data_IF_529080458494
#
_entry.id   IF_529080458494
#
_cell.length_a   1.000
_cell.length_b   1.000
_cell.length_c   1.000
_cell.angle_alpha   90.00
_cell.angle_beta   90.00
_cell.angle_gamma   90.00
#
_symmetry.space_group_name_H-M   'P 1'
#
loop_
_entity.id
_entity.type
_entity.pdbx_description
1 polymer ?
#
# COMPACT_ATOMS: atom_id res chain seq x y z
N UNK A 1 23.42 -0.06 -4.46
CA UNK A 1 22.97 1.25 -5.58
C UNK A 1 21.50 0.53 -5.68
N UNK A 2 20.90 1.73 -6.18
CA UNK A 2 19.62 1.74 -6.56
C UNK A 2 19.20 0.92 -7.55
N UNK A 3 18.21 -0.04 -8.08
CA UNK A 3 17.86 -0.66 -8.94
C UNK A 3 17.26 0.00 -9.80
N UNK A 4 18.13 0.14 -11.03
CA UNK A 4 17.31 0.99 -12.02
C UNK A 4 16.93 0.51 -13.21
N UNK A 5 16.45 -1.00 -13.08
CA UNK A 5 16.04 -2.08 -13.83
C UNK A 5 15.35 -2.76 -12.93
N UNK A 6 13.94 -3.10 -13.08
CA UNK A 6 13.01 -3.63 -12.25
C UNK A 6 12.68 -5.28 -13.16
N UNK A 7 13.45 -6.83 -12.73
CA UNK A 7 13.19 -7.62 -13.58
C UNK A 7 12.75 -8.80 -12.85
N UNK A 8 12.56 -10.03 -13.75
CA UNK A 8 11.91 -11.25 -12.98
C UNK A 8 12.82 -11.79 -11.43
N UNK A 9 14.27 -11.49 -11.12
CA UNK A 9 14.67 -11.80 -9.94
C UNK A 9 14.24 -10.74 -8.90
N UNK A 10 13.40 -10.03 -9.37
CA UNK A 10 13.29 -8.54 -8.53
C UNK A 10 11.78 -8.73 -7.80
N UNK A 11 10.67 -9.58 -8.53
CA UNK A 11 9.46 -9.73 -8.30
C UNK A 11 8.96 -10.47 -6.65
N UNK A 12 9.66 -11.20 -6.37
CA UNK A 12 9.68 -11.63 -5.20
C UNK A 12 10.02 -11.04 -3.69
N UNK A 13 11.39 -10.06 -3.98
CA UNK A 13 11.45 -9.09 -3.02
C UNK A 13 10.47 -8.01 -2.89
N UNK A 14 10.00 -7.25 -4.25
CA UNK A 14 9.20 -6.26 -4.50
C UNK A 14 7.91 -7.12 -3.29
N UNK A 15 7.06 -8.58 -4.19
CA UNK A 15 6.23 -8.72 -3.59
C UNK A 15 6.23 -8.99 -1.91
N UNK A 16 7.10 -9.10 -1.28
CA UNK A 16 7.37 -9.18 0.35
C UNK A 16 7.23 -8.06 0.77
N UNK A 17 7.95 -6.73 0.39
CA UNK A 17 8.06 -5.63 0.38
C UNK A 17 6.77 -5.31 0.85
N UNK A 18 6.08 -5.33 -0.93
CA UNK A 18 4.65 -4.69 -1.19
C UNK A 18 3.53 -5.07 0.44
N UNK A 19 3.78 -6.28 0.52
CA UNK A 19 2.96 -6.68 1.60
C UNK A 19 3.04 -6.65 2.81
N UNK A 20 4.50 -6.47 3.33
CA UNK A 20 4.61 -5.88 4.78
C UNK A 20 4.08 -4.24 4.49
N UNK A 21 4.62 -3.63 4.15
CA UNK A 21 4.32 -2.11 3.87
C UNK A 21 2.49 -1.97 3.74
N UNK A 22 1.83 -2.91 3.38
CA UNK A 22 0.30 -3.20 3.49
C UNK A 22 -0.25 -3.29 4.80
N UNK A 23 0.75 -3.43 5.44
CA UNK A 23 0.00 -3.34 7.56
C UNK A 23 -1.15 -4.19 7.41
N UNK A 24 -1.01 -5.15 6.82
CA UNK A 24 -2.39 -6.07 6.86
C UNK A 24 -3.91 -6.15 6.11
N UNK A 25 -3.39 -4.49 4.90
CA UNK A 25 -4.38 -4.00 3.89
C UNK A 25 -3.82 -4.36 2.41
N UNK A 26 -3.99 -3.22 1.50
CA UNK A 26 -3.63 -3.00 0.35
C UNK A 26 -3.91 -4.67 -0.46
N UNK A 27 -4.10 -6.02 -0.37
CA UNK A 27 -4.41 -7.12 -0.44
C UNK A 27 -3.24 -8.07 -0.86
N UNK A 28 -3.15 -9.33 -0.76
CA UNK A 28 -1.94 -10.40 -1.16
C UNK A 28 -1.48 -10.01 -2.50
N UNK A 29 -0.08 -10.20 -2.24
CA UNK A 29 0.68 -9.66 -4.06
C UNK A 29 1.00 -10.62 -4.49
N UNK A 30 0.53 -12.03 -4.44
CA UNK A 30 1.02 -13.36 -4.75
C UNK A 30 0.19 -13.64 -6.28
N UNK A 31 -0.67 -13.14 -5.99
CA UNK A 31 -1.43 -13.11 -8.03
C UNK A 31 -0.92 -11.66 -8.65
N UNK A 32 -0.70 -10.90 -8.26
CA UNK A 32 -0.35 -9.43 -8.60
C UNK A 32 1.54 -9.43 -9.09
N UNK A 33 2.18 -10.52 -8.71
CA UNK A 33 3.45 -10.78 -8.83
C UNK A 33 3.39 -11.38 -10.31
N UNK A 34 2.52 -12.81 -10.52
CA UNK A 34 2.25 -13.37 -11.13
C UNK A 34 1.90 -12.68 -12.43
N UNK A 35 1.01 -12.09 -12.29
CA UNK A 35 0.88 -11.06 -13.58
C UNK A 35 1.62 -10.38 -13.83
N UNK A 36 2.50 -9.42 -13.11
CA UNK A 36 3.64 -8.76 -13.24
C UNK A 36 4.64 -9.94 -14.10
N UNK A 37 5.52 -11.18 -13.62
CA UNK A 37 6.13 -12.14 -13.95
C UNK A 37 5.55 -12.25 -15.63
N UNK A 38 4.29 -12.78 -15.67
CA UNK A 38 3.96 -13.11 -17.22
C UNK A 38 3.79 -11.66 -18.01
N UNK A 39 3.12 -10.45 -17.94
CA UNK A 39 3.58 -9.24 -18.23
C UNK A 39 5.13 -8.60 -18.93
N UNK A 40 6.25 -9.05 -18.01
CA UNK A 40 7.45 -8.92 -18.36
C UNK A 40 7.67 -9.51 -19.52
N UNK A 41 7.42 -10.80 -19.51
CA UNK A 41 8.12 -11.74 -20.67
C UNK A 41 9.62 -11.90 -20.44
N UNK A 42 10.25 -11.94 -19.87
CA UNK A 42 11.11 -11.86 -19.53
C UNK A 42 12.46 -10.57 -19.68
N UNK A 43 11.33 -9.43 -20.26
CA UNK A 43 11.62 -8.18 -19.98
C UNK A 43 12.21 -7.99 -18.64
N UNK A 44 12.35 -6.21 -18.55
CA UNK A 44 12.85 -5.31 -17.62
C UNK A 44 11.71 -3.96 -17.80
N UNK A 45 11.41 -3.21 -16.54
CA UNK A 45 10.99 -2.19 -16.67
C UNK A 45 12.22 -1.09 -16.06
N UNK A 46 11.97 0.47 -16.25
CA UNK A 46 12.92 0.91 -15.67
C UNK A 46 12.38 1.41 -14.88
N UNK A 47 13.26 1.66 -13.32
CA UNK A 47 12.86 2.06 -12.13
C UNK A 47 14.01 3.08 -12.25
N UNK A 48 13.42 4.70 -12.27
CA UNK A 48 13.72 6.10 -12.21
C UNK A 48 13.75 6.31 -10.78
N UNK A 49 15.27 7.58 -10.71
CA UNK A 49 14.56 8.09 -9.01
C UNK A 49 13.83 9.23 -9.93
N UNK A 50 13.65 10.54 -8.95
CA UNK A 50 13.33 11.80 -8.93
C UNK A 50 14.24 12.50 -10.00
N UNK A 51 15.62 12.41 -10.04
CA UNK A 51 17.02 12.88 -10.41
C UNK A 51 17.14 12.21 -11.74
N UNK A 52 16.73 10.92 -12.17
CA UNK A 52 17.15 11.08 -13.48
C UNK A 52 16.23 11.51 -14.38
N UNK A 53 14.73 11.75 -14.04
CA UNK A 53 13.70 12.51 -14.76
C UNK A 53 14.35 13.90 -14.91
N UNK A 54 14.55 14.42 -16.36
CA UNK A 54 14.86 15.97 -16.19
C UNK A 54 13.65 16.93 -15.98
N UNK A 55 12.54 16.75 -16.44
CA UNK A 55 11.66 17.26 -16.47
C UNK A 55 10.21 16.88 -16.69
N UNK A 56 9.50 17.66 -16.87
CA UNK A 56 7.97 17.26 -17.41
C UNK A 56 6.94 16.89 -16.34
N UNK A 57 6.51 15.90 -16.52
CA UNK A 57 5.23 15.66 -15.60
C UNK A 57 5.28 13.74 -15.58
N UNK A 58 4.89 13.26 -13.77
CA UNK A 58 4.67 11.96 -13.90
C UNK A 58 3.29 11.57 -13.61
N UNK A 59 2.46 10.76 -14.08
CA UNK A 59 1.41 10.31 -13.66
C UNK A 59 0.83 9.25 -12.56
N UNK A 60 0.32 9.68 -11.73
CA UNK A 60 -0.29 8.27 -10.43
C UNK A 60 -0.90 7.56 -10.88
N UNK A 61 -1.03 6.24 -11.34
CA UNK A 61 -1.77 4.92 -11.33
C UNK A 61 -1.67 4.15 -10.71
N UNK A 62 -2.81 3.24 -10.61
CA UNK A 62 -3.04 1.62 -10.22
C UNK A 62 -4.44 1.32 -10.13
N UNK A 63 -4.92 0.56 -9.10
CA UNK A 63 -6.36 0.31 -9.51
C UNK A 63 -7.07 0.69 -7.80
N UNK A 64 -8.22 0.88 -7.58
CA UNK A 64 -9.38 1.10 -7.12
C UNK A 64 -10.36 0.15 -6.88
N UNK A 65 -10.84 -0.02 -5.73
CA UNK A 65 -11.92 -1.27 -5.35
C UNK A 65 -11.32 -2.72 -4.35
N UNK A 66 -12.22 -3.61 -4.42
CA UNK A 66 -11.92 -4.84 -3.71
C UNK A 66 -10.48 -5.71 -4.42
N UNK A 67 -9.51 -5.90 -3.62
CA UNK A 67 -8.65 -6.25 -3.63
C UNK A 67 -8.77 -7.70 -3.70
N UNK A 68 -9.89 -8.08 -3.37
CA UNK A 68 -10.86 -9.70 -3.33
C UNK A 68 -11.21 -9.82 -4.97
N UNK A 69 -11.95 -8.79 -5.62
CA UNK A 69 -12.49 -8.63 -6.93
C UNK A 69 -11.51 -8.61 -7.88
N UNK A 70 -10.49 -8.02 -7.51
CA UNK A 70 -8.96 -8.00 -8.22
C UNK A 70 -8.29 -9.64 -8.54
N UNK A 71 -8.40 -10.25 -7.73
CA UNK A 71 -7.62 -11.49 -7.64
C UNK A 71 -8.75 -12.41 -8.15
N UNK A 72 -9.84 -12.29 -8.01
CA UNK A 72 -11.12 -13.17 -9.20
C UNK A 72 -11.27 -12.56 -10.71
N UNK A 73 -10.98 -11.59 -10.85
CA UNK A 73 -11.18 -11.16 -12.14
C UNK A 73 -9.85 -9.99 -12.45
N UNK A 74 -8.33 -10.90 -12.90
CA UNK A 74 -7.08 -10.39 -13.49
C UNK A 74 -7.25 -9.18 -14.41
N UNK A 75 -6.39 -8.16 -14.32
CA UNK A 75 -6.41 -7.91 -15.86
C UNK A 75 -5.96 -8.16 -16.83
N UNK A 76 -6.77 -8.10 -17.94
CA UNK A 76 -6.48 -8.72 -19.26
C UNK A 76 -5.93 -8.12 -20.37
N UNK A 77 -5.64 -7.19 -19.86
CA UNK A 77 -4.77 -5.67 -20.77
C UNK A 77 -5.69 -4.86 -21.51
N UNK A 78 -5.61 -3.40 -21.62
CA UNK A 78 -6.02 -2.41 -21.75
C UNK A 78 -7.04 -1.81 -20.80
N UNK A 79 -7.03 -2.06 -19.63
CA UNK A 79 -7.45 -1.25 -18.41
C UNK A 79 -6.71 0.20 -18.38
N UNK A 80 -5.70 -0.21 -18.29
CA UNK A 80 -4.35 1.43 -18.56
C UNK A 80 -4.18 2.14 -19.07
N UNK A 81 -4.24 1.79 -20.46
CA UNK A 81 -4.02 3.16 -21.72
C UNK A 81 -5.19 3.97 -22.09
N UNK A 82 -6.73 3.14 -21.92
CA UNK A 82 -7.69 3.71 -21.50
C UNK A 82 -7.71 5.51 -21.08
N UNK A 83 -7.73 4.87 -19.55
CA UNK A 83 -7.65 5.60 -18.71
C UNK A 83 -6.40 6.69 -18.36
N UNK A 84 -5.61 6.36 -19.14
CA UNK A 84 -3.87 7.72 -19.18
C UNK A 84 -4.57 8.37 -20.45
N UNK A 85 -5.14 7.80 -21.45
CA UNK A 85 -5.51 8.51 -22.68
C UNK A 85 -6.51 9.81 -22.50
N UNK A 86 -7.39 9.58 -21.59
CA UNK A 86 -8.51 10.24 -20.70
C UNK A 86 -7.56 11.29 -20.24
N UNK A 87 -7.21 11.13 -19.20
CA UNK A 87 -5.96 12.15 -18.33
C UNK A 87 -5.20 13.17 -19.45
N UNK A 88 -4.55 12.15 -20.11
CA UNK A 88 -3.94 13.04 -21.39
C UNK A 88 -4.59 14.27 -22.33
N UNK A 89 -5.75 13.80 -22.45
CA UNK A 89 -6.64 14.41 -23.23
C UNK A 89 -7.58 15.89 -22.48
N UNK A 90 -7.76 15.32 -20.95
CA UNK A 90 -8.00 16.35 -20.44
C UNK A 90 -6.72 17.55 -20.37
N UNK A 91 -6.53 17.04 -20.12
CA UNK A 91 -4.93 18.11 -19.66
C UNK A 91 -3.91 18.55 -20.60
N UNK A 92 -3.66 17.99 -21.59
CA UNK A 92 -2.82 17.85 -23.06
C UNK A 92 -1.47 17.44 -22.41
N UNK A 93 -0.94 17.02 -21.59
CA UNK A 93 -0.16 16.46 -20.47
C UNK A 93 0.30 14.87 -21.38
N UNK A 94 1.43 14.76 -22.26
CA UNK A 94 1.97 13.61 -21.74
C UNK A 94 3.17 13.33 -20.68
N UNK A 95 2.80 11.91 -20.45
CA UNK A 95 3.49 11.78 -18.85
C UNK A 95 5.18 11.43 -19.32
N UNK A 96 6.19 11.78 -18.88
CA UNK A 96 7.33 10.91 -18.79
C UNK A 96 7.58 10.04 -17.87
N UNK A 97 6.76 9.10 -16.98
CA UNK A 97 7.02 8.22 -16.53
C UNK A 97 5.40 8.49 -15.49
N UNK A 98 5.75 6.51 -14.63
CA UNK A 98 4.17 6.10 -14.07
C UNK A 98 5.02 6.66 -12.69
N UNK A 99 4.17 7.17 -11.66
CA UNK A 99 4.06 6.41 -10.10
C UNK A 99 3.01 5.71 -9.70
N UNK A 100 3.34 5.12 -8.71
CA UNK A 100 1.90 4.49 -8.14
C UNK A 100 1.00 5.50 -7.26
N UNK A 101 -0.23 4.98 -7.10
CA UNK A 101 -1.15 5.90 -6.07
C UNK A 101 -0.63 5.13 -4.42
N UNK A 102 -0.14 3.55 -4.42
CA UNK A 102 0.23 3.29 -3.33
C UNK A 102 1.28 2.31 -3.77
N UNK A 103 2.13 2.76 -2.42
CA UNK A 103 3.25 1.41 -2.71
C UNK A 103 2.91 -0.40 -1.66
N UNK A 104 2.01 -0.04 -1.04
CA UNK A 104 1.34 -1.20 -0.15
C UNK A 104 0.88 -2.04 -0.98
N UNK A 105 0.46 -3.27 -1.03
CA UNK A 105 -0.09 -4.39 -1.04
C UNK A 105 -0.28 -4.33 -3.26
N UNK A 106 -1.03 -4.78 -3.33
CA UNK A 106 -1.67 -5.08 -4.59
C UNK A 106 -0.53 -3.71 -5.59
N UNK A 107 -1.52 -2.57 -5.38
CA UNK A 107 -0.97 -1.13 -6.22
C UNK A 107 0.52 -0.92 -6.23
N UNK A 108 1.10 -1.62 -5.49
CA UNK A 108 2.79 -1.53 -5.38
C UNK A 108 3.65 -2.79 -6.61
N UNK A 109 2.79 -3.33 -6.84
CA UNK A 109 2.82 -4.12 -8.41
C UNK A 109 2.21 -4.11 -9.60
N UNK A 110 1.01 -3.49 -9.14
CA UNK A 110 0.24 -3.35 -10.26
C UNK A 110 0.89 -2.34 -11.00
N UNK A 111 1.19 -1.20 -10.49
CA UNK A 111 2.28 -0.25 -11.62
C UNK A 111 3.18 -0.41 -12.65
N UNK A 112 4.08 -1.46 -12.06
CA UNK A 112 4.71 -2.39 -12.94
C UNK A 112 4.11 -2.88 -14.34
N UNK A 113 3.31 -3.64 -13.89
CA UNK A 113 2.29 -4.01 -15.14
C UNK A 113 1.62 -2.94 -16.05
N UNK A 114 0.85 -1.67 -15.61
CA UNK A 114 0.91 -1.04 -16.20
C UNK A 114 1.59 0.11 -16.97
N UNK A 115 2.71 -0.18 -16.21
CA UNK A 115 4.36 0.33 -17.03
C UNK A 115 4.24 -0.27 -18.35
N UNK A 116 4.36 -2.08 -18.10
CA UNK A 116 4.67 -2.59 -19.77
C UNK A 116 3.53 -1.89 -20.35
N UNK A 117 1.93 -2.28 -20.12
CA UNK A 117 1.24 -2.03 -21.47
C UNK A 117 1.53 -0.54 -21.67
N UNK A 118 1.98 0.60 -20.88
CA UNK A 118 1.66 1.89 -21.58
C UNK A 118 3.53 2.08 -22.28
N UNK A 119 4.07 1.29 -22.24
CA UNK A 119 5.29 1.26 -22.43
C UNK A 119 6.12 2.65 -21.60
N UNK A 120 6.27 2.89 -20.40
CA UNK A 120 6.71 3.74 -20.01
C UNK A 120 7.43 3.33 -18.43
N UNK A 121 8.52 4.60 -18.28
CA UNK A 121 9.31 3.55 -16.74
C UNK A 121 8.48 4.51 -15.73
N UNK A 122 8.46 3.73 -14.05
CA UNK A 122 8.32 3.65 -13.34
C UNK A 122 9.08 4.75 -12.06
N UNK A 123 8.88 5.72 -11.93
CA UNK A 123 9.43 6.48 -10.96
C UNK A 123 9.40 6.18 -9.64
N UNK A 124 10.54 5.72 -8.83
CA UNK A 124 10.44 5.41 -7.23
C UNK A 124 9.91 6.10 -6.14
N UNK A 125 8.91 6.34 -6.42
CA UNK A 125 7.69 6.85 -5.54
C UNK A 125 6.62 6.65 -5.29
N UNK A 126 5.76 7.28 -4.84
CA UNK A 126 4.23 6.81 -4.76
C UNK A 126 3.98 7.70 -3.95
N UNK A 127 2.21 7.55 -3.84
CA UNK A 127 1.39 9.27 -3.12
C UNK A 127 1.01 8.28 -1.56
N UNK A 128 1.54 7.58 -1.20
CA UNK A 128 1.15 6.89 0.12
C UNK A 128 2.47 5.89 1.26
N UNK A 129 3.36 5.23 0.41
CA UNK A 129 4.36 4.83 0.95
C UNK A 129 4.15 3.75 1.84
N UNK A 130 2.57 3.00 2.38
CA UNK A 130 2.36 2.16 3.00
C UNK A 130 0.73 1.83 2.13
N UNK A 131 0.16 0.85 2.45
CA UNK A 131 -1.82 0.89 2.45
C UNK A 131 -2.27 1.56 3.25
N UNK A 132 -2.91 2.40 2.39
CA UNK A 132 -4.07 3.37 2.90
C UNK A 132 -5.61 3.53 2.24
N UNK A 133 -6.62 3.58 3.19
CA UNK A 133 -7.59 2.95 2.63
C UNK A 133 -8.40 4.34 1.69
N UNK A 134 -8.33 5.16 1.98
CA UNK A 134 -8.81 6.41 1.35
C UNK A 134 -8.43 7.24 0.34
N UNK A 135 -8.42 7.54 -0.98
CA UNK A 135 -7.73 8.55 -1.51
C UNK A 135 -7.34 9.93 -1.09
N UNK A 136 -8.34 10.49 0.22
CA UNK A 136 -7.84 11.54 0.83
C UNK A 136 -6.52 11.25 1.27
N UNK A 137 -6.40 9.91 1.70
CA UNK A 137 -5.22 9.77 2.91
C UNK A 137 -3.76 9.23 1.22
N UNK A 138 -3.83 9.97 -0.01
CA UNK A 138 -2.82 10.46 -1.03
C UNK A 138 -2.21 11.29 -0.66
N UNK A 139 -0.95 11.53 -0.44
CA UNK A 139 0.16 12.48 0.11
C UNK A 139 -0.20 13.61 -0.40
N UNK A 140 -0.58 13.96 -1.83
CA UNK A 140 -1.20 15.12 -2.58
C UNK A 140 -2.38 15.82 -1.92
N UNK A 141 -3.37 14.83 -1.87
CA UNK A 141 -4.46 15.21 -1.22
C UNK A 141 -4.33 15.98 0.13
N UNK A 142 -3.25 15.16 1.13
CA UNK A 142 -3.15 15.25 2.33
C UNK A 142 -2.45 17.04 2.41
N UNK A 143 -1.87 17.46 1.59
CA UNK A 143 -1.20 18.48 1.43
C UNK A 143 -2.27 20.10 0.75
N UNK A 144 -3.20 19.19 0.52
CA UNK A 144 -4.57 20.37 -0.10
C UNK A 144 -4.66 20.33 -1.78
N UNK A 145 -3.70 19.62 -2.16
CA UNK A 145 -3.44 19.74 -4.35
C UNK A 145 -4.80 18.48 -4.40
N UNK A 146 -5.41 18.92 -5.34
CA UNK A 146 -6.65 18.28 -5.63
C UNK A 146 -6.03 16.64 -6.51
N UNK A 147 -6.90 15.99 -6.66
CA UNK A 147 -6.19 14.65 -6.96
C UNK A 147 -7.00 14.37 -8.72
N UNK A 148 -7.93 15.08 -9.38
CA UNK A 148 -8.75 15.76 -10.46
C UNK A 148 -7.99 16.56 -10.90
N UNK A 149 -7.95 16.10 -12.73
CA UNK A 149 -8.66 15.24 -13.12
C UNK A 149 -7.99 13.86 -12.88
N UNK A 150 -9.00 12.99 -12.61
CA UNK A 150 -8.87 11.45 -12.38
C UNK A 150 -9.70 10.86 -13.65
N UNK A 151 -9.69 9.71 -13.61
CA UNK A 151 -10.21 8.78 -15.02
C UNK A 151 -10.22 6.89 -14.01
N UNK A 152 -11.48 6.30 -14.07
CA UNK A 152 -11.15 4.98 -13.29
C UNK A 152 -11.80 4.40 -15.18
N UNK A 153 -11.11 3.14 -15.01
CA UNK A 153 -11.61 1.83 -16.51
C UNK A 153 -11.79 0.74 -16.09
N UNK A 154 -11.68 0.22 -17.05
CA UNK A 154 -11.46 -1.37 -17.10
C UNK A 154 -11.40 -1.99 -19.11
N UNK A 155 -10.90 -3.23 -18.98
CA UNK A 155 -10.33 -4.16 -20.01
C UNK A 155 -12.15 -3.68 -20.87
N UNK A 156 -13.39 -3.90 -20.58
CA UNK A 156 -14.50 -3.75 -20.85
C UNK A 156 -14.98 -2.23 -21.55
N UNK A 157 -14.07 -1.71 -21.49
CA UNK A 157 -14.08 -0.49 -22.44
C UNK A 157 -14.83 0.78 -21.54
N UNK A 158 -15.21 0.84 -20.62
CA UNK A 158 -16.19 1.56 -19.36
C UNK A 158 -14.92 2.36 -19.08
N UNK A 159 -15.72 3.94 -18.82
CA UNK A 159 -14.35 4.46 -18.67
C UNK A 159 -15.37 5.49 -17.85
N UNK A 160 -15.18 6.22 -16.94
CA UNK A 160 -15.49 7.30 -16.07
C UNK A 160 -14.35 8.40 -15.81
N UNK A 161 -14.88 9.43 -15.82
CA UNK A 161 -13.77 10.51 -15.60
C UNK A 161 -13.84 11.89 -14.99
N UNK A 162 -13.56 12.33 -13.62
CA UNK A 162 -14.56 12.96 -12.70
C UNK A 162 -13.03 14.13 -12.47
N UNK A 163 -13.57 15.77 -13.03
CA UNK A 163 -13.06 16.60 -12.79
C UNK A 163 -13.28 17.73 -11.44
N UNK A 164 -12.73 18.59 -11.06
CA UNK A 164 -13.43 19.47 -9.95
C UNK A 164 -13.53 19.20 -8.91
N UNK A 165 -13.65 18.00 -7.99
CA UNK A 165 -13.76 17.64 -7.16
C UNK A 165 -13.10 17.62 -5.95
N UNK A 166 -13.48 17.80 -4.64
CA UNK A 166 -12.69 17.32 -3.64
C UNK A 166 -12.19 16.10 -3.44
N UNK A 167 -10.88 15.44 -2.94
CA UNK A 167 -11.08 13.68 -2.72
C UNK A 167 -12.14 13.32 -2.21
N UNK A 168 -12.73 13.60 -0.75
CA UNK A 168 -13.79 12.79 -0.73
C UNK A 168 -15.22 12.98 -1.36
N UNK A 169 -15.68 13.89 -2.63
CA UNK A 169 -16.58 13.67 -3.27
C UNK A 169 -16.24 12.17 -4.24
N UNK A 170 -14.91 12.81 -4.79
CA UNK A 170 -14.28 11.81 -5.55
C UNK A 170 -14.53 10.23 -5.14
N UNK A 171 -13.56 10.28 -3.92
CA UNK A 171 -13.84 8.88 -3.45
C UNK A 171 -15.31 8.53 -3.33
N UNK A 172 -16.62 8.89 -3.19
CA UNK A 172 -17.86 8.10 -2.94
C UNK A 172 -18.33 7.68 -4.24
N UNK A 173 -18.05 8.67 -4.80
CA UNK A 173 -18.56 8.86 -6.46
C UNK A 173 -17.74 7.41 -7.08
N UNK A 174 -16.12 7.25 -7.24
CA UNK A 174 -15.71 6.16 -7.58
C UNK A 174 -16.23 5.12 -7.21
N UNK A 175 -16.37 4.98 -5.23
CA UNK A 175 -16.88 3.52 -4.59
C UNK A 175 -18.05 3.35 -5.27
N UNK A 176 -19.21 3.87 -5.52
CA UNK A 176 -20.19 3.99 -6.42
C UNK A 176 -20.39 3.25 -7.46
N UNK A 177 -19.45 3.84 -8.36
CA UNK A 177 -19.72 3.51 -9.48
C UNK A 177 -18.84 2.27 -9.94
N UNK A 178 -17.77 1.56 -9.15
CA UNK A 178 -17.21 0.35 -8.68
C UNK A 178 -17.90 -0.77 -8.54
N UNK A 179 -19.87 -0.91 -8.40
CA UNK A 179 -20.40 -1.60 -8.93
C UNK A 179 -20.24 -2.32 -10.30
N UNK A 180 -20.42 -1.46 -10.85
CA UNK A 180 -21.04 -1.38 -12.14
C UNK A 180 -19.25 -2.02 -13.11
N UNK A 181 -18.40 -1.35 -12.71
CA UNK A 181 -17.02 -1.91 -13.34
C UNK A 181 -16.42 -3.20 -12.85
N UNK A 182 -17.78 -3.99 -12.01
CA UNK A 182 -17.11 -5.53 -11.28
C UNK A 182 -16.31 -5.26 -10.36
N UNK A 183 -16.42 -4.72 -9.37
CA UNK A 183 -15.76 -4.78 -8.08
C UNK A 183 -13.98 -4.20 -8.55
N UNK A 184 -13.58 -3.47 -9.03
CA UNK A 184 -12.55 -3.44 -9.37
C UNK A 184 -11.95 -2.31 -10.83
N UNK A 185 -11.81 -1.07 -10.74
CA UNK A 185 -11.26 -0.11 -11.71
C UNK A 185 -9.65 -0.14 -11.80
N UNK A 186 -9.02 0.23 -12.87
CA UNK A 186 -7.79 0.89 -13.13
C UNK A 186 -8.06 2.10 -12.98
N UNK A 187 -6.96 2.92 -12.66
CA UNK A 187 -7.10 4.24 -12.20
C UNK A 187 -6.06 4.88 -12.49
N UNK A 188 -5.87 6.06 -13.01
CA UNK A 188 -4.69 7.71 -13.11
C UNK A 188 -5.76 8.62 -12.41
N UNK A 189 -4.75 9.80 -12.09
CA UNK A 189 -5.10 11.32 -11.60
C UNK A 189 -4.42 12.40 -12.36
N UNK A 190 -4.49 13.33 -11.41
CA UNK A 190 -4.08 14.31 -12.59
C UNK A 190 -2.06 13.84 -12.66
N UNK A 191 -1.65 14.35 -13.77
CA UNK A 191 -0.49 14.36 -14.00
C UNK A 191 0.35 15.31 -12.78
N UNK A 192 1.46 14.93 -12.33
CA UNK A 192 2.33 15.82 -11.40
C UNK A 192 3.51 16.38 -12.07
N UNK A 193 4.09 17.56 -11.71
CA UNK A 193 4.96 18.02 -12.13
C UNK A 193 6.37 17.46 -11.44
N UNK A 194 7.77 17.04 -12.05
CA UNK A 194 8.91 16.69 -11.86
C UNK A 194 9.13 17.14 -10.53
N UNK A 195 10.10 18.69 -10.59
CA UNK A 195 10.24 19.58 -10.01
C UNK A 195 9.21 19.72 -8.58
N UNK A 196 8.49 19.05 -8.81
CA UNK A 196 7.54 18.88 -7.05
C UNK A 196 7.48 17.55 -6.56
N UNK A 197 8.12 16.65 -6.72
CA UNK A 197 7.69 14.91 -6.88
C UNK A 197 8.63 14.98 -5.02
N UNK A 198 9.43 15.62 -4.65
CA UNK A 198 9.76 15.47 -3.63
C UNK A 198 9.28 16.06 -2.46
N UNK A 199 8.39 17.22 -2.83
CA UNK A 199 7.26 17.55 -1.87
C UNK A 199 5.90 16.84 -1.44
N UNK A 200 5.47 16.35 -2.79
CA UNK A 200 4.32 15.91 -2.87
C UNK A 200 4.30 14.19 -3.13
N UNK A 201 5.13 13.83 -3.04
CA UNK A 201 5.44 12.08 -2.85
C UNK A 201 6.38 11.51 -2.01
N UNK A 202 6.10 9.90 -1.79
CA UNK A 202 6.64 9.76 -0.94
C UNK A 202 7.86 8.70 -2.05
N UNK A 203 9.34 9.26 -2.11
CA UNK A 203 10.21 9.17 -3.01
C UNK A 203 10.99 7.62 -2.02
N UNK A 204 11.16 6.63 -3.24
CA UNK A 204 11.85 5.81 -2.51
C UNK A 204 11.38 4.65 -2.34
N UNK A 205 10.15 4.52 -2.41
CA UNK A 205 9.27 3.63 -1.56
C UNK A 205 8.93 2.45 -2.18
N UNK A 206 9.53 2.08 -3.72
CA UNK A 206 10.04 0.29 -4.11
C UNK A 206 11.00 0.20 -3.76
N UNK A 207 12.35 1.28 -3.62
CA UNK A 207 13.78 0.70 -3.44
C UNK A 207 13.48 0.32 -1.73
N UNK A 208 12.49 1.17 -0.67
CA UNK A 208 12.20 0.39 0.62
C UNK A 208 11.82 -0.94 0.21
N UNK A 209 10.87 -1.04 -0.62
CA UNK A 209 9.80 -2.33 -0.70
C UNK A 209 10.93 -3.27 -0.67
N UNK A 210 11.59 -3.41 -2.23
CA UNK A 210 12.62 -4.37 -2.14
C UNK A 210 14.07 -4.29 -1.28
N UNK A 211 14.04 -3.48 -0.42
CA UNK A 211 15.08 -3.77 0.43
C UNK A 211 14.59 -4.29 1.62
N UNK A 212 13.34 -4.22 2.00
CA UNK A 212 12.10 -5.01 3.18
C UNK A 212 12.09 -6.41 2.64
N UNK A 213 11.87 -6.69 1.18
CA UNK A 213 11.46 -7.88 0.86
C UNK A 213 12.36 -8.48 0.96
N UNK A 214 13.59 -8.26 0.48
CA UNK A 214 15.36 -8.63 0.45
C UNK A 214 15.48 -9.84 2.44
N UNK A 215 15.05 -8.07 2.72
CA UNK A 215 15.13 -8.54 4.26
C UNK A 215 14.63 -10.07 4.71
N UNK A 216 13.26 -9.70 4.48
CA UNK A 216 12.23 -10.52 4.94
C UNK A 216 12.67 -12.17 4.46
N UNK A 217 12.69 -11.95 3.16
CA UNK A 217 13.11 -13.41 2.72
C UNK A 217 14.00 -14.39 3.31
N UNK A 218 14.77 -13.51 4.45
CA UNK A 218 15.62 -14.15 5.47
C UNK A 218 14.99 -14.62 6.84
N UNK A 219 13.94 -14.26 6.69
CA UNK A 219 13.07 -14.46 8.18
C UNK A 219 12.71 -15.96 9.21
N UNK A 220 12.69 -16.49 7.69
CA UNK A 220 12.58 -18.22 8.11
C UNK A 220 14.08 -18.68 8.38
N UNK A 221 14.93 -18.15 7.65
CA UNK A 221 16.10 -18.83 7.66
C UNK A 221 17.11 -18.14 9.21
N UNK A 222 16.52 -17.21 9.86
CA UNK A 222 16.87 -17.04 11.10
C UNK A 222 15.93 -18.07 12.51
N UNK A 223 17.31 -18.15 13.17
CA UNK A 223 17.04 -18.81 14.35
C UNK A 223 16.47 -17.93 15.12
N UNK A 224 16.27 -16.47 15.61
CA UNK A 224 15.72 -15.70 16.71
C UNK A 224 14.69 -14.79 15.59
N UNK A 225 13.80 -14.71 16.26
CA UNK A 225 12.85 -13.86 15.31
C UNK A 225 13.26 -12.32 15.80
N UNK A 226 14.32 -11.75 16.69
CA UNK A 226 14.33 -10.42 17.24
C UNK A 226 15.31 -10.29 16.43
N UNK A 227 16.25 -10.97 15.83
CA UNK A 227 17.60 -10.63 15.40
C UNK A 227 16.94 -10.39 13.40
N UNK A 228 16.19 -11.24 12.90
CA UNK A 228 15.06 -11.03 11.66
C UNK A 228 14.19 -10.01 11.89
N UNK A 229 13.54 -9.35 13.05
CA UNK A 229 12.83 -8.40 12.76
C UNK A 229 13.81 -6.72 13.11
N UNK A 230 15.05 -7.19 13.80
CA UNK A 230 16.12 -6.14 13.74
C UNK A 230 16.75 -5.87 12.36
N UNK A 231 16.27 -6.84 11.16
CA UNK A 231 16.98 -6.82 10.02
C UNK A 231 16.01 -5.78 9.23
N UNK A 232 14.67 -5.85 9.59
CA UNK A 232 13.92 -5.03 9.03
C UNK A 232 13.84 -3.62 9.13
N UNK A 233 14.55 -3.29 10.26
CA UNK A 233 14.26 -2.15 11.03
C UNK A 233 12.69 -2.41 11.79
N UNK A 234 12.18 -3.16 12.28
CA UNK A 234 11.27 -3.45 13.04
C UNK A 234 11.23 -3.82 14.58
N UNK A 235 10.45 -3.46 15.14
CA UNK A 235 10.42 -4.23 17.10
C UNK A 235 9.01 -5.21 17.22
N UNK A 236 9.55 -6.04 17.53
CA UNK A 236 8.61 -7.31 17.80
C UNK A 236 7.67 -6.49 19.09
N UNK A 237 5.95 -6.54 18.89
CA UNK A 237 5.09 -6.12 19.77
C UNK A 237 4.77 -7.58 20.98
N UNK A 238 4.61 -8.54 19.92
CA UNK A 238 4.73 -9.76 20.53
C UNK A 238 4.32 -11.35 19.65
N UNK A 239 5.02 -12.39 20.70
CA UNK A 239 4.98 -13.71 20.02
C UNK A 239 3.72 -14.51 20.51
N UNK A 240 3.07 -14.47 19.60
CA UNK A 240 1.80 -15.24 20.70
C UNK A 240 0.73 -15.92 19.57
N UNK A 241 -0.54 -16.22 20.63
CA UNK A 241 -1.46 -17.53 19.31
C UNK A 241 -2.64 -16.23 19.76
N UNK A 242 -3.29 -16.06 18.55
CA UNK A 242 -4.89 -15.42 18.13
C UNK A 242 -5.43 -16.26 18.86
N UNK A 243 -6.40 -15.68 20.29
CA UNK A 243 -7.39 -16.30 21.05
C UNK A 243 -8.72 -15.16 20.51
N UNK A 244 -8.87 -14.17 19.53
CA UNK A 244 -10.24 -14.02 19.34
C UNK A 244 -9.86 -13.00 17.93
N UNK A 245 -10.90 -12.84 17.07
CA UNK A 245 -10.86 -12.01 15.94
C UNK A 245 -12.41 -11.38 16.14
N UNK A 246 -12.33 -10.20 16.37
CA UNK A 246 -13.97 -9.53 16.26
C UNK A 246 -14.28 -8.52 15.01
N UNK A 247 -15.12 -9.07 13.79
CA UNK A 247 -15.03 -8.17 12.93
C UNK A 247 -16.83 -7.10 13.18
N UNK A 248 -16.55 -5.94 13.02
CA UNK A 248 -17.69 -5.21 12.65
C UNK A 248 -18.17 -4.81 11.32
N UNK A 249 -19.29 -5.91 10.78
CA UNK A 249 -19.41 -5.22 9.44
C UNK A 249 -20.17 -3.81 9.59
N UNK A 250 -19.74 -3.19 8.45
CA UNK A 250 -20.43 -1.65 7.72
C UNK A 250 -21.30 -2.33 7.22
N UNK A 251 -22.84 -1.34 7.05
CA UNK A 251 -23.50 -1.43 6.11
C UNK A 251 -23.03 -0.98 4.80
N UNK A 252 -22.04 0.11 4.86
CA UNK A 252 -21.51 0.62 4.15
C UNK A 252 -19.57 1.20 4.40
N UNK A 253 -19.39 0.89 3.67
CA UNK A 253 -17.88 1.48 4.67
C UNK A 253 -16.68 0.27 4.64
N UNK A 254 -15.60 0.81 5.43
CA UNK A 254 -14.68 -0.58 5.91
C UNK A 254 -14.55 -1.06 7.17
N UNK A 255 -14.93 -2.11 7.24
CA UNK A 255 -15.00 -3.03 8.37
C UNK A 255 -13.84 -2.72 9.39
N UNK A 256 -14.66 -2.12 10.53
CA UNK A 256 -13.75 -2.37 11.88
C UNK A 256 -13.43 -3.70 12.90
N UNK A 257 -12.47 -4.19 13.52
CA UNK A 257 -12.31 -5.02 13.59
C UNK A 257 -11.15 -4.79 14.86
N UNK A 258 -11.01 -5.84 15.44
CA UNK A 258 -9.98 -6.38 16.71
C UNK A 258 -9.44 -7.33 16.52
N UNK A 259 -7.99 -7.78 16.76
CA UNK A 259 -7.76 -9.38 17.08
C UNK A 259 -6.42 -9.08 18.20
N UNK A 260 -7.06 -10.38 18.87
CA UNK A 260 -6.44 -10.66 20.71
C UNK A 260 -5.75 -11.77 20.48
N UNK A 261 -4.02 -11.18 20.90
CA UNK A 261 -2.92 -11.93 20.84
C UNK A 261 -2.67 -12.36 22.26
N UNK A 262 -2.54 -13.62 22.65
CA UNK A 262 -2.11 -13.95 23.63
C UNK A 262 -0.53 -14.22 24.06
N UNK A 263 0.33 -13.79 24.33
CA UNK A 263 1.87 -13.72 24.37
C UNK A 263 2.05 -15.83 25.14
N UNK A 264 3.26 -15.93 24.71
CA UNK A 264 3.22 -17.46 24.85
C UNK A 264 4.09 -17.46 26.39
N UNK A 265 4.73 -16.31 26.90
CA UNK A 265 5.41 -16.63 28.16
C UNK A 265 4.81 -16.46 29.19
N UNK A 266 3.77 -15.42 29.37
CA UNK A 266 3.58 -14.32 30.46
C UNK A 266 1.83 -14.28 30.94
N UNK A 267 1.26 -14.39 29.39
CA UNK A 267 0.22 -14.41 29.06
C UNK A 267 -0.50 -13.25 29.08
N UNK A 268 0.38 -12.31 28.88
CA UNK A 268 0.03 -10.75 28.46
C UNK A 268 -0.90 -10.50 26.80
N UNK A 269 -2.02 -9.91 27.47
CA UNK A 269 -2.41 -9.58 25.98
C UNK A 269 -2.69 -8.74 25.38
N UNK A 270 -2.12 -8.90 23.81
CA UNK A 270 -1.82 -7.70 22.92
C UNK A 270 -2.95 -7.69 22.05
N UNK A 271 -4.05 -6.50 21.68
CA UNK A 271 -5.31 -5.75 21.04
C UNK A 271 -4.52 -5.28 20.40
N UNK A 272 -4.74 -5.61 18.54
CA UNK A 272 -4.67 -5.08 17.48
C UNK A 272 -5.93 -4.44 17.08
N UNK A 273 -6.03 -3.13 17.33
CA UNK A 273 -7.14 -2.44 16.02
C UNK A 273 -7.39 -2.11 14.33
N UNK A 274 -8.00 -2.75 13.88
CA UNK A 274 -7.84 -3.23 12.45
C UNK A 274 -9.08 -2.05 11.69
N UNK A 275 -8.95 -1.75 10.88
CA UNK A 275 -9.78 -1.70 9.84
C UNK A 275 -9.63 -2.50 7.99
N UNK A 276 -9.00 -1.85 7.08
CA UNK A 276 -8.01 -3.14 5.91
C UNK A 276 -6.87 -2.85 6.46
N UNK A 277 -6.50 -1.98 7.28
CA UNK A 277 -5.27 -1.93 7.87
C UNK A 277 -5.31 -2.20 9.32
N UNK A 278 -3.86 -3.00 9.73
CA UNK A 278 -3.94 -2.81 11.45
C UNK A 278 -3.47 -1.45 11.59
N UNK A 279 -4.36 -1.14 12.95
CA UNK A 279 -4.05 0.44 13.45
C UNK A 279 -3.18 1.11 14.16
N UNK A 280 -3.30 0.45 15.30
CA UNK A 280 -3.53 0.77 16.79
C UNK A 280 -2.54 -0.85 17.03
N UNK A 281 -1.79 -0.93 18.45
CA UNK A 281 -1.61 -1.81 19.26
C UNK A 281 -2.12 -1.58 20.51
N UNK A 282 -2.47 -1.84 21.52
CA UNK A 282 -2.50 -2.07 22.89
C UNK A 282 -2.18 -3.30 23.46
N UNK A 283 -1.41 -3.17 25.37
CA UNK A 283 -0.06 -4.20 25.53
C UNK A 283 -1.36 -3.98 26.44
N UNK A 284 -1.82 -4.80 26.98
CA UNK A 284 -2.37 -5.06 28.41
C UNK A 284 -3.52 -3.33 28.45
N UNK A 285 -4.15 -3.18 28.02
CA UNK A 285 -4.71 -1.80 27.44
C UNK A 285 -4.37 -0.23 27.39
N UNK A 286 -2.84 -0.64 27.30
CA UNK A 286 -2.10 0.21 27.23
C UNK A 286 -1.76 0.77 25.81
N UNK A 287 -1.52 1.65 25.05
CA UNK A 287 -1.21 1.94 23.64
C UNK A 287 -0.08 2.01 23.49
N UNK A 288 0.72 0.96 22.32
CA UNK A 288 2.06 1.10 22.16
C UNK A 288 2.90 1.32 21.22
N UNK A 289 1.63 1.45 19.84
CA UNK A 289 2.48 1.47 18.46
C UNK A 289 1.05 1.79 17.30
N UNK A 290 0.99 2.64 16.59
CA UNK A 290 -0.21 2.90 15.79
C UNK A 290 0.11 3.59 14.53
N UNK A 291 -0.71 3.27 13.55
CA UNK A 291 -0.60 4.74 12.43
C UNK A 291 -0.08 5.63 12.77
N UNK A 292 1.11 6.53 11.89
CA UNK A 292 1.22 6.30 10.70
C UNK A 292 2.60 5.42 10.24
N UNK A 293 3.13 4.55 11.43
CA UNK A 293 3.91 3.38 11.42
C UNK A 293 3.36 2.34 11.49
N UNK A 294 3.93 1.22 10.58
CA UNK A 294 3.35 0.29 10.25
C UNK A 294 3.38 -1.10 11.19
N UNK A 295 2.07 -1.58 10.82
CA UNK A 295 1.64 -2.98 11.57
C UNK A 295 1.51 -4.10 11.08
N UNK A 296 2.20 -4.93 11.24
CA UNK A 296 2.63 -6.27 10.41
C UNK A 296 2.26 -7.58 11.91
N UNK A 297 1.58 -8.62 11.13
CA UNK A 297 1.32 -9.21 11.42
C UNK A 297 1.65 -10.43 10.52
N UNK A 298 3.20 -11.86 11.47
CA UNK A 298 3.51 -12.65 10.72
C UNK A 298 3.02 -14.04 11.42
N UNK A 299 2.43 -14.66 10.41
CA UNK A 299 2.80 -15.95 10.68
C UNK A 299 3.43 -16.75 11.32
N UNK A 300 3.92 -17.51 12.54
CA UNK A 300 5.14 -17.44 13.22
C UNK A 300 5.97 -18.74 12.68
N UNK A 301 5.10 -19.38 12.03
CA UNK A 301 5.74 -21.07 11.64
C UNK A 301 6.32 -20.56 9.85
N UNK A 302 5.81 -20.26 9.08
CA UNK A 302 5.94 -19.40 7.74
C UNK A 302 6.64 -18.21 7.59
N UNK A 303 6.46 -17.42 8.16
CA UNK A 303 6.97 -15.92 8.53
C UNK A 303 6.04 -14.71 7.26
N UNK A 304 5.25 -15.47 7.05
CA UNK A 304 3.86 -14.70 6.15
C UNK A 304 3.16 -13.84 6.56
N UNK A 305 3.45 -12.83 5.95
CA UNK A 305 2.51 -11.40 6.48
C UNK A 305 0.70 -11.81 6.74
N UNK A 306 0.00 -12.09 7.73
CA UNK A 306 -1.19 -11.93 7.85
C UNK A 306 -2.27 -11.02 7.78
N UNK A 307 -3.22 -10.73 6.07
CA UNK A 307 -3.97 -9.49 6.40
C UNK A 307 -5.01 -9.74 7.41
N UNK A 308 -5.64 -8.59 7.62
CA UNK A 308 -6.68 -8.22 8.41
C UNK A 308 -7.91 -8.65 7.92
N UNK A 309 -8.32 -9.20 6.38
CA UNK A 309 -9.19 -10.02 6.49
C UNK A 309 -9.24 -11.47 6.39
N UNK A 310 -7.95 -12.19 6.59
CA UNK A 310 -7.50 -13.52 6.59
C UNK A 310 -7.12 -13.67 7.87
N UNK A 311 -6.97 -13.19 9.01
CA UNK A 311 -6.67 -13.36 10.57
C UNK A 311 -7.49 -14.12 10.59
N UNK A 312 -6.98 -15.69 11.90
CA UNK A 312 -8.06 -16.23 12.52
C UNK A 312 -7.93 -16.80 13.93
N UNK A 313 -8.54 -17.16 14.83
CA UNK A 313 -8.68 -17.48 16.12
C UNK A 313 -7.61 -19.30 15.94
N UNK A 314 -6.68 -18.89 16.64
CA UNK A 314 -6.06 -19.97 16.85
C UNK A 314 -4.61 -20.04 16.28
N UNK A 315 -4.24 -18.89 15.61
CA UNK A 315 -3.21 -19.15 14.80
C UNK A 315 -1.70 -18.61 15.41
N UNK A 316 -0.84 -19.17 15.28
CA UNK A 316 0.41 -18.62 16.04
C UNK A 316 1.17 -17.84 15.22
N UNK A 317 1.54 -16.56 15.96
CA UNK A 317 1.75 -15.20 14.82
C UNK A 317 3.05 -14.32 15.66
N UNK A 318 3.61 -13.59 14.78
CA UNK A 318 4.58 -12.38 15.47
C UNK A 318 4.01 -11.16 14.98
N UNK A 319 3.73 -10.40 16.29
CA UNK A 319 3.44 -9.01 15.80
C UNK A 319 4.74 -7.76 15.71
N UNK A 320 4.58 -7.32 14.39
CA UNK A 320 5.65 -6.75 14.26
C UNK A 320 5.46 -5.07 13.91
N UNK A 321 5.79 -3.88 14.59
CA UNK A 321 6.07 -2.93 14.19
C UNK A 321 7.17 -2.18 13.59
N UNK A 322 7.30 -1.68 11.88
CA UNK A 322 7.94 -1.16 11.07
C UNK A 322 7.90 0.57 11.18
N UNK A 323 8.72 1.45 10.94
CA UNK A 323 8.64 2.48 10.76
C UNK A 323 8.02 2.75 9.51
N UNK A 324 7.05 3.93 9.66
CA UNK A 324 6.09 4.17 8.67
C UNK A 324 6.64 5.24 7.71
N UNK A 325 6.77 6.06 6.51
CA UNK A 325 6.95 6.42 5.49
C UNK A 325 6.72 8.01 6.45
N UNK A 326 8.20 8.60 6.69
CA UNK A 326 8.56 10.00 7.40
C UNK A 326 7.77 11.06 7.02
N UNK A 327 7.07 11.29 5.56
CA UNK A 327 5.91 11.75 5.07
C UNK A 327 4.97 12.58 6.44
N UNK A 328 4.61 11.11 6.61
CA UNK A 328 3.29 11.21 7.14
C UNK A 328 3.34 11.54 8.75
N UNK A 329 4.55 11.94 9.45
CA UNK A 329 5.15 12.39 10.38
C UNK A 329 5.37 13.92 10.34
N UNK A 330 4.66 14.26 9.31
CA UNK A 330 4.97 16.11 9.18
C UNK A 330 4.17 16.52 9.92
N UNK A 331 4.08 17.91 10.52
CA UNK A 331 2.93 18.42 10.98
C UNK A 331 1.43 18.43 10.09
N UNK A 332 1.75 18.97 9.25
CA UNK A 332 0.75 19.32 8.01
C UNK A 332 0.21 17.86 7.59
N UNK A 333 0.58 16.79 7.54
CA UNK A 333 0.30 15.67 7.20
C UNK A 333 -0.14 14.57 8.03
N UNK A 334 0.29 14.57 9.04
CA UNK A 334 0.35 13.66 10.22
C UNK A 334 -1.33 13.20 10.45
N UNK A 335 -2.55 13.87 10.69
CA UNK A 335 -3.62 14.12 11.19
C UNK A 335 -4.67 13.23 10.21
N UNK A 336 -3.96 13.42 9.07
CA UNK A 336 -4.68 12.42 8.00
C UNK A 336 -4.84 10.73 8.08
N UNK A 337 -3.68 10.23 8.78
CA UNK A 337 -3.36 9.21 8.85
C UNK A 337 -3.30 8.60 9.76
N UNK A 338 -3.19 9.65 11.15
CA UNK A 338 -3.07 9.25 12.45
C UNK A 338 -4.52 8.62 13.26
N UNK A 339 -4.38 7.77 14.16
CA UNK A 339 -5.54 6.94 14.78
C UNK A 339 -6.86 7.93 14.36
N UNK A 340 -6.60 9.13 15.31
CA UNK A 340 -8.19 9.84 15.10
C UNK A 340 -8.67 9.75 13.70
N UNK A 341 -8.09 9.75 12.20
CA UNK A 341 -8.68 9.54 11.43
C UNK A 341 -9.31 8.53 10.60
N UNK A 342 -9.42 7.37 11.77
CA UNK A 342 -9.81 6.25 11.89
C UNK A 342 -10.92 5.66 12.85
N UNK A 343 -11.13 7.01 13.73
CA UNK A 343 -12.28 7.53 15.10
C UNK A 343 -11.51 6.45 16.38
N UNK A 344 -10.26 6.59 15.96
CA UNK A 344 -9.52 6.30 17.20
C UNK A 344 -8.99 7.19 18.39
N UNK A 345 -9.73 7.53 19.44
CA UNK A 345 -9.41 8.97 20.39
C UNK A 345 -7.53 9.15 20.62
N UNK A 346 -6.80 8.74 19.73
CA UNK A 346 -5.81 9.08 20.73
C UNK A 346 -4.68 9.09 19.56
N UNK A 347 -3.92 10.09 20.12
CA UNK A 347 -2.28 10.77 19.56
C UNK A 347 -1.32 9.42 18.48
N UNK A 348 -0.99 9.95 17.61
CA UNK A 348 0.11 8.64 16.84
C UNK A 348 0.92 8.24 17.42
N UNK A 349 1.61 6.98 17.83
CA UNK A 349 2.98 6.62 18.78
C UNK A 349 3.70 6.30 17.52
N UNK A 350 4.88 6.80 17.33
CA UNK A 350 6.05 5.93 16.74
C UNK A 350 6.89 4.97 17.19
N UNK A 351 7.48 4.13 16.19
CA UNK A 351 8.49 3.15 16.86
C UNK A 351 9.38 4.06 17.70
N UNK A 352 9.80 3.77 18.69
CA UNK A 352 11.05 4.18 19.32
C UNK A 352 11.84 3.62 19.57
N UNK A 353 13.44 3.86 18.83
CA UNK A 353 14.84 3.22 19.79
C UNK A 353 14.87 1.83 18.40
N UNK A 354 14.81 2.05 17.61
CA UNK A 354 15.76 1.61 16.33
C UNK A 354 16.87 1.76 15.96
N UNK A 355 18.14 1.74 17.20
CA UNK A 355 18.92 1.61 17.08
C UNK A 355 19.68 0.37 17.30
#
# INVERSE_FOLDING_TARGET
MPIRYLGEPDIDHLARGTTLLGSGGGGQTDTAARLLRRSLAGGRIELLTSDDVPGGHVVPVGIVGAVSAFTERLPSGGEWAPVLATIMDRTGISPAGLIAIEAGGVNGIVVFVAAVELGLPVIDADLQGRALPRLDQMSVAALGEPLTPLAIGDAGGRLLMLDSLSPQAAERIVRSALTEFGGWAAIALRPLPVELLDRLTILGSFSRALHLGARHAAWTLSADPREAAASLGARILVTGRVIEVVRHRAAAGFGRGSVIIRAGRDGTLVRLEMENEYLLALIDGEPVASTPDILCVLDRTSGLPISCDTVRGGAEVVALHLPGPPFWWRPEAVDIVAPRAFGLGIDPIPLRGAT
#
